data_IF_488125536675
#
_entry.id   IF_488125536675
#
_cell.length_a   1.000
_cell.length_b   1.000
_cell.length_c   1.000
_cell.angle_alpha   90.00
_cell.angle_beta   90.00
_cell.angle_gamma   90.00
#
_symmetry.space_group_name_H-M   'P 1'
#
loop_
_entity.id
_entity.type
_entity.pdbx_description
1 polymer ?
#
# COMPACT_ATOMS: atom_id res chain seq x y z
N UNK A 1 12.42 -1.50 -18.40
CA UNK A 1 12.07 -1.13 -16.91
C UNK A 1 12.65 0.37 -16.82
N UNK A 2 11.72 1.31 -16.33
CA UNK A 2 12.05 2.64 -15.84
C UNK A 2 12.76 2.46 -14.27
N UNK A 3 13.27 2.80 -13.76
CA UNK A 3 13.66 2.81 -12.76
C UNK A 3 13.03 4.16 -11.70
N UNK A 4 12.05 4.45 -11.35
CA UNK A 4 10.97 4.93 -10.72
C UNK A 4 11.53 5.10 -9.12
N UNK A 5 12.07 5.84 -9.03
CA UNK A 5 12.65 6.77 -7.61
C UNK A 5 11.30 7.30 -7.04
N UNK A 6 10.93 6.84 -6.27
CA UNK A 6 9.75 7.13 -5.24
C UNK A 6 10.37 8.09 -4.36
N UNK A 7 10.11 9.33 -4.09
CA UNK A 7 10.08 10.02 -3.28
C UNK A 7 9.88 9.54 -2.11
N UNK A 8 8.95 9.36 -1.33
CA UNK A 8 8.46 8.36 -0.24
C UNK A 8 9.14 7.10 -0.22
N UNK A 9 9.49 6.49 -0.67
CA UNK A 9 9.94 5.00 -1.21
C UNK A 9 10.68 4.55 0.60
N UNK A 10 11.17 5.64 1.08
CA UNK A 10 11.96 5.35 2.12
C UNK A 10 10.59 5.23 3.45
N UNK A 11 9.63 5.96 3.84
CA UNK A 11 8.85 6.61 4.61
C UNK A 11 8.04 5.12 4.31
N UNK A 12 7.45 5.01 2.70
CA UNK A 12 6.67 3.61 2.80
C UNK A 12 7.16 2.28 3.11
N UNK A 13 8.24 2.41 2.81
CA UNK A 13 8.74 1.09 3.79
C UNK A 13 8.88 1.02 4.78
N UNK A 14 9.08 2.31 5.28
CA UNK A 14 8.92 2.40 7.37
C UNK A 14 7.58 1.94 7.82
N UNK A 15 6.98 2.47 7.30
CA UNK A 15 5.10 2.19 7.33
C UNK A 15 4.59 0.14 6.97
N UNK A 16 5.55 0.20 5.95
CA UNK A 16 5.39 -1.18 5.73
C UNK A 16 6.01 -2.08 6.71
N UNK A 17 7.31 -1.67 7.15
CA UNK A 17 8.27 -3.06 8.14
C UNK A 17 7.15 -2.82 9.66
N UNK A 18 6.41 -1.52 9.71
CA UNK A 18 5.67 -1.46 11.46
C UNK A 18 3.89 -2.55 10.79
N UNK A 19 3.42 -2.29 9.77
CA UNK A 19 2.27 -3.39 9.48
C UNK A 19 2.84 -4.71 9.63
N UNK A 20 4.25 -5.61 9.03
CA UNK A 20 4.95 -6.42 9.40
C UNK A 20 4.71 -6.86 10.72
N UNK A 21 5.23 -6.05 11.61
CA UNK A 21 5.49 -6.25 12.80
C UNK A 21 4.45 -6.33 13.79
N UNK A 22 3.17 -5.53 13.17
CA UNK A 22 1.47 -5.78 13.74
C UNK A 22 1.27 -6.86 13.08
N UNK A 23 1.13 -7.47 11.93
CA UNK A 23 1.00 -8.99 11.66
C UNK A 23 1.41 -9.59 12.54
N UNK A 24 2.90 -9.85 12.77
CA UNK A 24 3.17 -10.61 13.44
C UNK A 24 2.93 -11.08 14.73
N UNK A 25 2.39 -10.12 15.45
CA UNK A 25 2.06 -9.77 16.92
C UNK A 25 0.43 -10.36 16.88
N UNK A 26 -0.13 -10.66 15.72
CA UNK A 26 -1.54 -10.65 15.42
C UNK A 26 -1.35 -12.26 15.36
N UNK A 27 -0.42 -12.94 14.18
CA UNK A 27 -0.20 -14.43 14.28
C UNK A 27 0.34 -14.88 15.19
N UNK A 28 0.78 -14.30 16.87
CA UNK A 28 1.35 -14.86 18.12
C UNK A 28 -0.30 -15.00 18.70
N UNK A 29 -0.71 -13.99 18.43
CA UNK A 29 -2.50 -13.69 19.50
C UNK A 29 -3.27 -14.82 18.80
N UNK A 30 -3.42 -15.72 17.54
CA UNK A 30 -3.92 -16.75 16.81
C UNK A 30 -3.28 -18.04 17.53
N UNK A 31 -2.05 -18.01 17.47
CA UNK A 31 -0.94 -19.49 17.82
C UNK A 31 -1.32 -19.32 19.68
N UNK A 32 -1.63 -18.45 20.42
CA UNK A 32 -1.72 -18.31 21.60
C UNK A 32 -3.45 -18.81 21.77
N UNK A 33 -4.27 -18.57 21.08
CA UNK A 33 -5.34 -18.94 21.45
C UNK A 33 -6.60 -17.88 22.19
N UNK A 34 -5.73 -16.53 21.60
CA UNK A 34 -6.86 -15.33 22.50
C UNK A 34 -8.36 -14.90 21.47
N UNK A 35 -9.06 -14.04 22.09
CA UNK A 35 -10.52 -14.04 21.72
C UNK A 35 -10.05 -13.58 20.25
N UNK A 36 -11.18 -14.68 19.30
CA UNK A 36 -11.36 -14.37 17.85
C UNK A 36 -12.30 -12.68 18.01
N UNK A 37 -12.38 -11.94 18.72
CA UNK A 37 -13.18 -10.89 18.31
C UNK A 37 -11.80 -9.87 18.23
N UNK A 38 -10.99 -9.84 19.55
CA UNK A 38 -10.12 -9.23 19.44
C UNK A 38 -8.99 -9.53 18.43
N UNK A 39 -8.75 -10.74 18.03
CA UNK A 39 -7.92 -10.77 17.28
C UNK A 39 -8.59 -10.15 15.45
N UNK A 40 -9.60 -10.26 15.11
CA UNK A 40 -10.47 -9.47 14.04
C UNK A 40 -10.03 -7.54 13.86
N UNK A 41 -10.27 -7.69 15.39
CA UNK A 41 -9.64 -5.82 15.39
C UNK A 41 -8.29 -5.71 14.93
N UNK A 42 -7.67 -6.40 15.39
CA UNK A 42 -6.18 -6.08 15.16
C UNK A 42 -5.45 -6.34 13.78
N UNK A 43 -6.13 -7.48 13.29
CA UNK A 43 -6.49 -7.73 11.67
C UNK A 43 -6.88 -6.29 10.80
N UNK A 44 -8.08 -5.78 11.30
CA UNK A 44 -8.13 -4.36 10.60
C UNK A 44 -7.40 -3.31 11.35
N UNK A 45 -6.69 -3.10 12.11
CA UNK A 45 -5.29 -2.03 12.19
C UNK A 45 -4.67 -2.39 11.28
N UNK A 46 -3.87 -3.83 10.91
CA UNK A 46 -3.00 -4.03 9.87
C UNK A 46 -4.05 -3.65 8.54
N UNK A 47 -4.93 -4.05 8.13
CA UNK A 47 -5.14 -3.67 6.90
C UNK A 47 -5.12 -2.22 6.69
N UNK A 48 -5.89 -1.30 7.32
CA UNK A 48 -6.04 0.42 7.50
C UNK A 48 -4.55 0.62 7.50
N UNK A 49 -3.06 0.22 8.00
CA UNK A 49 -2.43 0.34 8.05
C UNK A 49 -1.32 0.51 6.47
N UNK A 50 -1.61 -1.32 6.38
CA UNK A 50 -1.32 -1.14 4.53
C UNK A 50 -2.14 -0.22 3.56
N UNK A 51 -3.53 0.14 3.44
CA UNK A 51 -3.96 1.18 3.30
C UNK A 51 -3.85 2.34 2.78
N UNK A 52 -3.26 2.85 4.21
CA UNK A 52 -2.24 4.07 4.54
C UNK A 52 -0.86 3.89 3.88
N UNK A 53 -0.15 2.87 3.76
CA UNK A 53 0.87 3.21 2.45
C UNK A 53 0.81 2.87 1.59
N UNK A 54 -0.28 2.38 0.53
CA UNK A 54 -0.72 1.99 -0.63
C UNK A 54 -1.27 3.24 -1.02
N UNK A 55 -1.94 4.39 -0.31
CA UNK A 55 -2.71 5.77 -0.85
C UNK A 55 -1.38 6.32 -0.59
N UNK A 56 -0.24 6.13 0.17
CA UNK A 56 0.98 7.47 -0.37
C UNK A 56 1.63 7.22 -1.82
N UNK A 57 1.72 5.00 -2.02
CA UNK A 57 2.49 4.88 -3.24
C UNK A 57 1.57 5.88 -4.31
N UNK A 58 0.29 5.59 -4.32
CA UNK A 58 -0.37 6.34 -5.00
C UNK A 58 -0.52 7.58 -5.64
N UNK A 59 -0.80 8.57 -4.55
CA UNK A 59 -0.35 9.94 -4.48
C UNK A 59 1.31 10.22 -5.23
N UNK A 60 2.03 9.46 -5.13
CA UNK A 60 3.52 9.50 -5.68
C UNK A 60 3.58 9.35 -6.70
N UNK A 61 2.96 8.25 -7.13
CA UNK A 61 2.64 7.52 -8.95
C UNK A 61 1.87 8.61 -10.16
N UNK A 62 0.54 9.37 -9.19
CA UNK A 62 0.13 10.54 -10.32
C UNK A 62 0.82 11.50 -10.18
N UNK A 63 2.02 12.08 -9.33
CA UNK A 63 2.92 13.66 -9.01
C UNK A 63 3.71 12.92 -9.72
N UNK A 64 3.99 12.03 -10.26
CA UNK A 64 5.61 12.21 -10.91
C UNK A 64 5.47 11.10 -12.57
N UNK A 65 4.32 9.87 -12.35
CA UNK A 65 4.14 8.69 -13.73
C UNK A 65 3.24 9.40 -14.82
N UNK A 66 2.11 10.27 -13.93
CA UNK A 66 0.98 10.83 -14.87
C UNK A 66 1.37 11.90 -15.30
N UNK A 67 2.33 12.58 -14.95
CA UNK A 67 2.35 13.76 -15.06
C UNK A 67 3.33 14.16 -16.81
N UNK A 68 4.16 12.69 -15.95
CA UNK A 68 5.07 12.67 -17.54
C UNK A 68 4.17 12.04 -18.64
N UNK A 69 3.48 11.32 -18.25
CA UNK A 69 2.46 9.99 -19.34
C UNK A 69 1.71 11.31 -20.28
N UNK A 70 0.96 12.71 -19.48
CA UNK A 70 0.36 13.27 -19.95
C UNK A 70 1.42 14.55 -21.53
N UNK A 71 2.45 14.44 -20.74
CA UNK A 71 3.31 15.45 -21.51
C UNK A 71 3.80 14.18 -22.30
N UNK A 72 3.98 13.54 -22.67
CA UNK A 72 4.45 12.58 -23.36
C UNK A 72 3.43 11.65 -24.59
N UNK A 73 2.09 11.79 -24.47
CA UNK A 73 0.50 11.60 -24.78
C UNK A 73 0.70 10.12 -24.53
N UNK A 74 0.96 9.82 -23.57
CA UNK A 74 1.12 8.05 -23.61
C UNK A 74 0.26 7.69 -22.09
N UNK A 75 -0.96 7.95 -22.89
CA UNK A 75 -2.49 7.53 -22.75
C UNK A 75 -2.33 5.50 -21.68
N UNK A 76 -1.35 4.88 -22.41
CA UNK A 76 -1.16 3.44 -21.79
C UNK A 76 -0.96 3.37 -20.22
N UNK A 77 -0.12 4.38 -19.77
CA UNK A 77 0.25 4.48 -18.26
C UNK A 77 -0.95 5.01 -17.57
N UNK A 78 -2.16 5.40 -18.10
CA UNK A 78 -3.26 5.70 -16.83
C UNK A 78 -3.72 4.83 -17.11
N UNK A 79 -4.07 3.93 -18.07
CA UNK A 79 -4.88 2.60 -17.99
C UNK A 79 -4.03 1.52 -17.10
N UNK A 80 -2.95 1.49 -17.39
CA UNK A 80 -2.46 0.95 -16.08
C UNK A 80 -2.79 0.84 -14.71
N UNK A 81 -2.53 2.52 -14.46
CA UNK A 81 -2.44 2.96 -13.03
C UNK A 81 -3.76 2.41 -12.47
N UNK A 82 -5.27 3.04 -14.12
CA UNK A 82 -6.52 2.62 -13.68
C UNK A 82 -6.92 1.18 -13.20
N UNK A 83 -6.15 0.62 -13.69
CA UNK A 83 -6.66 -0.98 -13.40
C UNK A 83 -5.95 -1.19 -11.71
N UNK A 84 -4.60 -0.55 -11.44
CA UNK A 84 -4.05 -0.88 -10.40
C UNK A 84 -4.56 0.06 -9.18
N UNK A 85 -5.41 0.64 -9.24
CA UNK A 85 -6.49 0.99 -8.16
C UNK A 85 -7.31 0.47 -8.41
N UNK A 86 -7.91 -0.15 -9.13
CA UNK A 86 -9.36 -0.44 -9.44
C UNK A 86 -8.74 -2.00 -8.26
N UNK A 87 -7.96 -2.68 -8.70
CA UNK A 87 -7.63 -3.45 -7.41
C UNK A 87 -7.17 -3.20 -6.10
N UNK A 88 -6.66 -1.89 -5.66
CA UNK A 88 -6.41 -1.53 -4.41
C UNK A 88 -7.91 -1.14 -3.72
N UNK A 89 -8.56 -0.88 -4.34
CA UNK A 89 -10.16 -0.24 -3.97
C UNK A 89 -10.91 -1.22 -3.52
N UNK A 90 -10.57 -2.85 -4.33
CA UNK A 90 -11.28 -3.82 -4.00
C UNK A 90 -11.41 -4.27 -2.74
#
# INVERSE_FOLDING_TARGET
MHEHQHPNAKAVSNRLAKAIGHLEKVKRMIDNGEDCSQVLIQLAAVKSAINNAGKVILVDHINHCIVDAVQENDFNKIDELSEAIRQFVK
#
